data_IF_592523887740
#
_entry.id   IF_592523887740
#
_cell.length_a   1.000
_cell.length_b   1.000
_cell.length_c   1.000
_cell.angle_alpha   90.00
_cell.angle_beta   90.00
_cell.angle_gamma   90.00
#
_symmetry.space_group_name_H-M   'P 1'
#
loop_
_entity.id
_entity.type
_entity.pdbx_description
1 polymer ?
#
# COMPACT_ATOMS: atom_id res chain seq x y z
N UNK A 1 -2.96 -20.72 -0.39
CA UNK A 1 -3.51 -20.04 0.78
C UNK A 1 -3.67 -18.27 0.26
N UNK A 2 -5.01 -18.02 0.48
CA UNK A 2 -5.31 -16.68 0.17
C UNK A 2 -5.70 -15.99 1.42
N UNK A 3 -4.89 -14.98 1.19
CA UNK A 3 -5.00 -13.85 3.00
C UNK A 3 -5.87 -12.79 2.75
N UNK A 4 -6.39 -12.48 3.84
CA UNK A 4 -6.76 -10.82 3.49
C UNK A 4 -7.81 -10.65 2.39
N UNK A 5 -7.94 -9.65 2.12
CA UNK A 5 -9.09 -9.06 0.98
C UNK A 5 -10.35 -9.08 1.57
N UNK A 6 -10.97 -9.27 2.73
CA UNK A 6 -11.91 -9.57 3.13
C UNK A 6 -13.01 -8.45 2.76
N UNK A 7 -12.70 -7.30 3.09
CA UNK A 7 -13.49 -6.02 2.41
C UNK A 7 -13.57 -5.93 0.70
N UNK A 8 -12.95 -6.31 -0.03
CA UNK A 8 -12.24 -6.09 -0.98
C UNK A 8 -13.54 -7.39 -1.52
N UNK A 9 -13.54 -8.68 -1.10
CA UNK A 9 -14.17 -9.77 -1.63
C UNK A 9 -15.88 -9.34 -1.37
N UNK A 10 -16.20 -9.19 -0.23
CA UNK A 10 -17.22 -8.81 0.27
C UNK A 10 -17.89 -7.56 -0.43
N UNK A 11 -17.50 -6.61 -1.35
CA UNK A 11 -17.65 -5.95 -2.25
C UNK A 11 -18.23 -6.85 -3.53
N UNK A 12 -16.98 -7.42 -4.24
CA UNK A 12 -17.39 -8.58 -5.50
C UNK A 12 -18.47 -9.28 -5.05
N UNK A 13 -18.49 -9.71 -4.07
CA UNK A 13 -19.50 -10.72 -3.44
C UNK A 13 -21.31 -10.09 -3.77
N UNK A 14 -21.19 -9.07 -3.40
CA UNK A 14 -22.13 -7.92 -3.09
C UNK A 14 -23.00 -7.68 -4.47
N UNK A 15 -21.71 -7.11 -5.28
CA UNK A 15 -22.19 -6.99 -7.04
C UNK A 15 -22.52 -8.12 -7.41
N UNK A 16 -21.60 -9.74 -7.11
CA UNK A 16 -22.25 -10.66 -8.35
C UNK A 16 -23.65 -11.05 -7.91
N UNK A 17 -24.23 -11.02 -6.75
CA UNK A 17 -25.40 -11.28 -6.10
C UNK A 17 -26.44 -10.19 -6.12
N UNK A 18 -26.33 -9.07 -7.16
CA UNK A 18 -26.86 -8.17 -7.55
C UNK A 18 -27.81 -8.58 -8.65
N UNK A 19 -27.71 -9.49 -9.05
CA UNK A 19 -27.80 -10.21 -10.68
C UNK A 19 -28.59 -9.58 -11.71
N UNK A 20 -28.00 -8.22 -11.88
CA UNK A 20 -28.14 -7.24 -12.57
C UNK A 20 -26.72 -6.57 -13.48
N UNK A 21 -26.03 -6.29 -14.23
CA UNK A 21 -25.50 -5.60 -15.34
C UNK A 21 -24.36 -5.30 -13.69
N UNK A 22 -23.33 -5.82 -14.07
CA UNK A 22 -22.40 -4.98 -12.81
C UNK A 22 -20.89 -4.34 -13.49
N UNK A 23 -20.10 -3.30 -13.26
CA UNK A 23 -18.86 -3.42 -13.73
C UNK A 23 -17.97 -2.58 -12.33
N UNK A 24 -17.08 -3.52 -12.46
CA UNK A 24 -16.26 -2.90 -11.22
C UNK A 24 -14.68 -2.67 -12.14
N UNK A 25 -13.96 -1.82 -11.70
CA UNK A 25 -12.49 -1.68 -12.24
C UNK A 25 -11.82 -1.51 -10.91
N UNK A 26 -10.70 -2.61 -11.39
CA UNK A 26 -9.61 -2.96 -10.24
C UNK A 26 -8.33 -3.11 -10.77
N UNK A 27 -7.52 -1.69 -9.66
CA UNK A 27 -6.34 -1.16 -10.33
C UNK A 27 -5.53 -1.18 -8.91
N UNK A 28 -4.52 -1.19 -9.56
CA UNK A 28 -3.46 -0.72 -8.15
C UNK A 28 -1.78 -1.89 -9.24
N UNK A 29 -0.92 -1.01 -8.09
CA UNK A 29 0.95 -1.59 -8.64
C UNK A 29 0.31 -2.74 -8.97
N UNK A 30 1.88 -3.08 -9.54
CA UNK A 30 2.35 -4.20 -9.71
C UNK A 30 2.30 -5.27 -8.72
N UNK A 31 2.44 -6.70 -8.33
CA UNK A 31 2.75 -7.54 -7.27
C UNK A 31 2.02 -7.15 -5.77
N UNK A 32 0.31 -6.54 -6.01
CA UNK A 32 -0.28 -6.14 -4.66
C UNK A 32 -1.04 -7.30 -4.78
N UNK A 33 -1.32 -8.40 -5.73
CA UNK A 33 -2.27 -9.16 -5.30
C UNK A 33 -3.30 -8.70 -6.10
N UNK A 34 -3.78 -8.53 -7.15
CA UNK A 34 -4.68 -7.95 -8.01
C UNK A 34 -5.51 -9.28 -8.70
N UNK A 35 -4.63 -10.22 -9.71
CA UNK A 35 -4.97 -11.28 -10.35
C UNK A 35 -5.55 -12.42 -9.28
N UNK A 36 -4.55 -12.27 -7.83
CA UNK A 36 -5.07 -13.60 -6.92
C UNK A 36 -6.26 -13.43 -6.34
N UNK A 37 -6.65 -11.59 -6.07
CA UNK A 37 -7.87 -11.25 -5.48
C UNK A 37 -9.19 -11.79 -6.63
N UNK A 38 -9.17 -11.79 -7.88
CA UNK A 38 -9.85 -11.96 -8.97
C UNK A 38 -10.12 -13.48 -9.09
N UNK A 39 -8.72 -14.38 -8.98
CA UNK A 39 -9.09 -15.60 -9.27
C UNK A 39 -9.32 -16.46 -7.89
N UNK A 40 -9.67 -15.86 -7.06
CA UNK A 40 -10.15 -16.53 -5.87
C UNK A 40 -11.62 -16.61 -5.90
N UNK A 41 -11.87 -15.06 -6.14
CA UNK A 41 -13.19 -14.54 -6.37
C UNK A 41 -14.05 -15.83 -7.37
N UNK A 42 -13.30 -15.93 -8.52
CA UNK A 42 -14.27 -16.11 -9.50
C UNK A 42 -14.28 -17.99 -9.45
N UNK A 43 -13.38 -18.37 -8.52
CA UNK A 43 -12.94 -19.98 -8.51
C UNK A 43 -14.47 -20.48 -8.56
N UNK A 44 -15.25 -20.74 -7.58
CA UNK A 44 -16.98 -21.00 -7.26
C UNK A 44 -18.16 -20.53 -8.60
N UNK A 45 -17.55 -19.46 -9.36
CA UNK A 45 -18.05 -18.90 -10.39
C UNK A 45 -18.22 -19.09 -11.64
N UNK A 46 -19.22 -19.13 -12.58
CA UNK A 46 -19.38 -19.19 -13.93
C UNK A 46 -18.58 -17.67 -14.74
N UNK A 47 -16.86 -18.09 -15.11
CA UNK A 47 -16.46 -16.86 -15.52
C UNK A 47 -15.46 -16.76 -17.00
N UNK A 48 -15.48 -16.06 -17.48
CA UNK A 48 -14.63 -15.98 -18.79
C UNK A 48 -13.16 -15.44 -18.19
N UNK A 49 -12.13 -15.65 -18.35
CA UNK A 49 -11.28 -15.30 -17.49
C UNK A 49 -10.16 -14.65 -18.74
N UNK A 50 -9.94 -13.78 -19.37
CA UNK A 50 -9.21 -13.26 -19.89
C UNK A 50 -8.28 -12.26 -19.51
N UNK A 51 -6.57 -12.68 -19.69
CA UNK A 51 -5.79 -11.89 -19.71
C UNK A 51 -4.76 -11.09 -21.13
N UNK A 52 -5.07 -10.03 -20.57
CA UNK A 52 -4.47 -8.83 -22.59
C UNK A 52 -2.79 -8.93 -21.77
N UNK A 53 -2.24 -9.48 -23.28
CA UNK A 53 -0.82 -9.38 -23.14
C UNK A 53 -0.35 -7.98 -24.22
N UNK A 54 0.89 -7.62 -23.87
CA UNK A 54 1.66 -6.89 -24.54
C UNK A 54 2.33 -7.15 -25.97
N UNK A 55 0.97 -6.87 -27.24
CA UNK A 55 1.26 -7.50 -28.38
C UNK A 55 0.30 -6.52 -29.33
N UNK A 56 -0.28 -6.53 -30.51
CA UNK A 56 -0.81 -6.12 -31.15
C UNK A 56 -2.05 -6.77 -31.02
N UNK A 57 -3.11 -5.97 -31.93
CA UNK A 57 -4.78 -6.06 -31.40
C UNK A 57 -5.53 -7.78 -32.19
N UNK A 58 -4.83 -8.11 -33.13
CA UNK A 58 -5.05 -9.49 -33.69
C UNK A 58 -4.78 -10.65 -32.72
N UNK A 59 -3.42 -10.61 -31.79
CA UNK A 59 -3.17 -12.07 -30.96
C UNK A 59 -3.97 -11.66 -29.65
N UNK A 60 -4.63 -10.75 -28.56
CA UNK A 60 -5.18 -10.02 -28.17
C UNK A 60 -6.83 -10.55 -28.24
N UNK A 61 -7.03 -10.16 -29.61
CA UNK A 61 -8.21 -10.88 -29.97
C UNK A 61 -8.72 -12.42 -30.08
N UNK A 62 -7.61 -13.01 -30.95
CA UNK A 62 -7.75 -14.47 -30.44
C UNK A 62 -7.22 -14.98 -29.23
N UNK A 63 -6.72 -14.71 -28.17
CA UNK A 63 -6.32 -14.82 -27.12
C UNK A 63 -7.99 -14.78 -26.47
N UNK A 64 -8.33 -13.73 -27.08
CA UNK A 64 -9.55 -13.29 -25.78
C UNK A 64 -10.84 -14.46 -26.13
N UNK A 65 -10.84 -14.27 -28.04
CA UNK A 65 -11.58 -16.05 -28.65
C UNK A 65 -11.98 -17.11 -27.91
N UNK A 66 -10.13 -17.06 -27.57
CA UNK A 66 -10.29 -18.60 -27.14
C UNK A 66 -10.79 -18.54 -25.41
N UNK A 67 -10.66 -17.21 -24.73
CA UNK A 67 -10.92 -17.92 -23.56
C UNK A 67 -12.80 -18.08 -23.43
N UNK A 68 -13.39 -17.22 -24.67
CA UNK A 68 -14.81 -17.29 -24.87
C UNK A 68 -15.30 -18.33 -24.76
N UNK A 69 -14.73 -19.23 -25.85
CA UNK A 69 -14.42 -20.55 -26.34
C UNK A 69 -14.40 -21.93 -25.52
N UNK A 70 -13.73 -21.94 -24.75
CA UNK A 70 -13.66 -22.35 -23.85
C UNK A 70 -14.22 -22.68 -22.84
N UNK A 71 -15.27 -21.58 -22.31
CA UNK A 71 -15.83 -21.18 -21.80
C UNK A 71 -17.65 -21.96 -22.58
N UNK A 72 -17.69 -21.59 -23.56
CA UNK A 72 -18.88 -22.05 -24.21
C UNK A 72 -18.90 -23.02 -24.63
N UNK A 73 -18.19 -24.03 -24.22
CA UNK A 73 -17.88 -25.72 -24.52
C UNK A 73 -18.25 -26.28 -25.85
N UNK A 74 -17.40 -26.56 -27.16
CA UNK A 74 -17.96 -27.02 -28.45
C UNK A 74 -17.31 -26.10 -29.38
N UNK A 75 -16.49 -25.46 -29.41
CA UNK A 75 -15.86 -24.21 -30.75
C UNK A 75 -14.62 -25.42 -30.72
N UNK A 76 -14.16 -25.18 -32.05
CA UNK A 76 -12.93 -25.66 -32.39
C UNK A 76 -12.18 -24.72 -32.35
N UNK A 77 -10.53 -25.63 -31.46
CA UNK A 77 -9.38 -24.70 -31.33
C UNK A 77 -9.44 -24.18 -32.82
N UNK A 78 -8.67 -22.80 -32.66
CA UNK A 78 -8.18 -21.86 -33.86
C UNK A 78 -9.56 -21.50 -34.31
N UNK A 79 -10.69 -20.99 -33.95
CA UNK A 79 -11.62 -20.05 -34.75
C UNK A 79 -11.34 -18.51 -33.52
N UNK A 80 -11.42 -17.74 -34.01
CA UNK A 80 -11.56 -16.09 -33.43
C UNK A 80 -12.55 -15.44 -34.03
N UNK A 81 -13.02 -14.45 -33.18
CA UNK A 81 -14.11 -13.89 -33.51
C UNK A 81 -13.49 -12.95 -34.15
N UNK A 82 -14.28 -12.24 -35.45
CA UNK A 82 -14.04 -11.06 -36.86
C UNK A 82 -13.38 -9.83 -35.81
N UNK A 83 -14.04 -9.32 -34.81
CA UNK A 83 -13.48 -8.06 -33.98
C UNK A 83 -14.01 -8.55 -32.22
N UNK A 84 -13.30 -7.78 -31.47
CA UNK A 84 -13.54 -7.55 -29.94
C UNK A 84 -15.05 -6.92 -29.97
N UNK A 85 -15.59 -6.42 -30.45
CA UNK A 85 -17.21 -5.90 -30.71
C UNK A 85 -18.22 -7.15 -31.00
N UNK A 86 -17.71 -7.92 -31.80
CA UNK A 86 -18.10 -9.52 -31.81
C UNK A 86 -18.35 -9.94 -31.00
N UNK A 87 -17.18 -10.19 -30.21
CA UNK A 87 -16.64 -11.32 -29.24
C UNK A 87 -17.72 -10.79 -27.85
N UNK A 88 -17.63 -9.29 -27.16
CA UNK A 88 -18.01 -8.72 -26.45
C UNK A 88 -20.01 -9.33 -26.77
N UNK A 89 -20.03 -8.45 -27.91
CA UNK A 89 -21.57 -9.10 -27.80
C UNK A 89 -22.11 -10.75 -27.79
N UNK A 90 -21.47 -11.39 -28.15
CA UNK A 90 -21.68 -12.72 -28.11
C UNK A 90 -21.53 -12.88 -26.66
N UNK A 91 -20.74 -12.36 -25.61
CA UNK A 91 -20.78 -12.21 -24.30
C UNK A 91 -21.95 -11.94 -23.85
N UNK A 92 -22.81 -10.79 -23.52
CA UNK A 92 -23.86 -10.16 -23.84
C UNK A 92 -24.81 -11.25 -23.49
N UNK A 93 -25.15 -11.90 -24.96
CA UNK A 93 -25.66 -12.72 -25.22
C UNK A 93 -25.85 -13.99 -24.02
N UNK A 94 -24.75 -14.46 -23.53
CA UNK A 94 -24.62 -15.43 -23.03
C UNK A 94 -25.06 -15.14 -21.27
N UNK A 95 -25.02 -13.69 -21.02
CA UNK A 95 -25.62 -12.98 -20.16
C UNK A 95 -26.74 -12.69 -19.82
N UNK A 96 -27.53 -12.94 -20.83
CA UNK A 96 -29.10 -12.24 -21.47
C UNK A 96 -29.80 -12.97 -19.61
N UNK A 97 -29.74 -14.90 -19.91
CA UNK A 97 -30.41 -15.35 -18.81
C UNK A 97 -29.59 -16.21 -17.37
N UNK A 98 -28.53 -15.61 -17.99
CA UNK A 98 -27.66 -16.18 -17.21
C UNK A 98 -26.67 -15.50 -16.04
N UNK A 99 -26.24 -15.41 -15.14
CA UNK A 99 -24.90 -14.54 -14.31
C UNK A 99 -23.50 -15.25 -14.52
N UNK A 100 -22.99 -14.51 -15.34
CA UNK A 100 -21.32 -14.62 -15.78
C UNK A 100 -20.49 -13.45 -15.49
N UNK A 101 -19.41 -13.86 -14.96
CA UNK A 101 -18.39 -12.70 -14.83
C UNK A 101 -17.35 -12.57 -15.94
N UNK A 102 -17.11 -11.99 -16.40
CA UNK A 102 -16.24 -11.38 -17.68
C UNK A 102 -14.95 -10.46 -16.85
N UNK A 103 -13.83 -10.81 -17.18
CA UNK A 103 -12.57 -10.42 -16.29
C UNK A 103 -11.90 -10.41 -17.72
N UNK A 104 -11.35 -8.90 -17.83
CA UNK A 104 -10.60 -8.44 -18.60
C UNK A 104 -9.12 -7.86 -17.68
N UNK A 105 -8.55 -8.87 -17.34
CA UNK A 105 -7.23 -8.70 -17.19
C UNK A 105 -6.37 -7.75 -17.69
N UNK A 106 -5.28 -7.05 -17.30
CA UNK A 106 -4.64 -6.46 -17.97
C UNK A 106 -4.40 -5.54 -19.08
N UNK A 107 -6.13 -4.56 -18.78
CA UNK A 107 -6.93 -4.24 -19.51
C UNK A 107 -6.31 -3.55 -20.21
N UNK A 108 -5.26 -2.54 -19.83
CA UNK A 108 -4.27 -1.49 -20.35
C UNK A 108 -3.87 -2.07 -22.01
N UNK A 109 -3.18 -3.34 -21.58
CA UNK A 109 -2.42 -3.76 -23.22
C UNK A 109 -3.36 -3.69 -24.33
N UNK A 110 -4.71 -4.76 -23.71
CA UNK A 110 -5.73 -4.65 -24.70
C UNK A 110 -6.19 -3.09 -25.21
N UNK A 111 -6.20 -2.46 -24.54
CA UNK A 111 -6.99 -0.84 -24.85
C UNK A 111 -5.59 -0.17 -25.52
N UNK A 112 -4.32 -0.34 -25.51
CA UNK A 112 -3.14 0.27 -26.00
C UNK A 112 -3.34 -0.66 -27.41
N UNK A 113 -3.63 -1.62 -27.77
CA UNK A 113 -3.40 -2.46 -28.76
C UNK A 113 -4.59 -2.07 -29.75
N UNK A 114 -5.97 -2.07 -29.16
CA UNK A 114 -7.13 -1.74 -29.48
C UNK A 114 -7.56 -0.52 -29.46
N UNK A 115 -7.16 0.97 -30.06
CA UNK A 115 -7.98 2.56 -30.01
C UNK A 115 -9.24 2.03 -29.49
N UNK A 116 -10.12 1.47 -30.72
CA UNK A 116 -11.89 1.64 -30.03
C UNK A 116 -12.16 1.12 -28.79
N UNK A 117 -11.46 -0.32 -28.27
CA UNK A 117 -11.81 -0.83 -27.30
C UNK A 117 -12.99 -0.05 -26.25
N UNK A 118 -12.02 1.36 -25.46
CA UNK A 118 -13.03 1.79 -24.47
C UNK A 118 -14.01 1.96 -25.32
N UNK A 119 -14.40 2.72 -26.32
CA UNK A 119 -15.81 2.99 -27.02
C UNK A 119 -16.52 1.60 -27.42
N UNK A 120 -16.07 1.00 -27.60
CA UNK A 120 -16.65 -0.46 -28.33
C UNK A 120 -17.24 -1.04 -27.01
N UNK A 121 -16.70 -1.12 -25.33
CA UNK A 121 -17.25 -1.24 -24.05
C UNK A 121 -18.15 -0.46 -24.08
N UNK A 122 -18.19 0.91 -23.84
CA UNK A 122 -19.10 2.10 -23.81
C UNK A 122 -20.39 1.37 -24.35
N UNK A 123 -20.15 1.85 -25.81
CA UNK A 123 -21.38 1.27 -26.79
C UNK A 123 -22.71 0.15 -26.48
N UNK A 124 -21.49 -1.09 -25.81
CA UNK A 124 -22.19 -2.41 -25.66
C UNK A 124 -23.26 -2.29 -24.74
N UNK A 125 -22.39 -1.74 -23.16
CA UNK A 125 -22.68 -1.42 -21.84
C UNK A 125 -23.78 -0.76 -22.26
N UNK A 126 -23.55 0.49 -22.70
CA UNK A 126 -25.26 1.02 -22.46
C UNK A 126 -26.66 0.93 -23.54
N UNK A 127 -26.22 -0.15 -24.59
CA UNK A 127 -26.63 -0.85 -24.94
C UNK A 127 -27.58 -2.05 -24.42
N UNK A 128 -26.72 -2.55 -23.19
CA UNK A 128 -27.13 -4.22 -23.31
C UNK A 128 -27.93 -4.36 -21.33
N UNK A 129 -27.35 -3.34 -20.93
CA UNK A 129 -27.06 -3.19 -19.28
C UNK A 129 -28.02 -3.68 -18.65
N UNK A 130 -29.27 -3.07 -19.08
CA UNK A 130 -30.77 -3.41 -18.95
C UNK A 130 -31.24 -4.47 -18.63
N UNK A 131 -30.72 -5.20 -19.83
CA UNK A 131 -30.93 -6.91 -20.14
C UNK A 131 -30.16 -7.80 -19.89
N UNK A 132 -29.07 -7.53 -19.85
CA UNK A 132 -27.73 -8.05 -19.18
C UNK A 132 -27.44 -8.67 -17.37
N UNK A 133 -27.25 -9.75 -17.48
CA UNK A 133 -26.67 -10.09 -15.82
C UNK A 133 -25.01 -10.19 -15.99
N UNK A 134 -24.49 -9.52 -16.92
CA UNK A 134 -23.21 -9.72 -16.71
C UNK A 134 -22.42 -8.95 -15.27
N UNK A 135 -21.40 -9.43 -14.87
CA UNK A 135 -20.47 -8.69 -13.91
C UNK A 135 -19.14 -8.65 -14.66
N UNK A 136 -18.66 -7.86 -15.50
CA UNK A 136 -17.55 -7.08 -15.79
C UNK A 136 -16.28 -6.63 -15.22
N UNK A 137 -15.21 -7.22 -15.04
CA UNK A 137 -14.13 -7.02 -14.25
C UNK A 137 -12.96 -6.47 -14.97
N UNK A 138 -12.71 -5.08 -15.29
CA UNK A 138 -11.80 -4.86 -16.15
C UNK A 138 -10.65 -4.66 -14.59
N UNK A 139 -9.23 -5.34 -14.96
CA UNK A 139 -8.16 -5.08 -14.13
C UNK A 139 -7.27 -4.36 -14.71
N UNK A 140 -6.03 -3.52 -14.27
CA UNK A 140 -4.86 -3.33 -14.12
C UNK A 140 -3.66 -3.10 -13.98
N UNK A 141 -2.45 -3.12 -13.87
CA UNK A 141 -1.69 -2.74 -13.15
C UNK A 141 -1.02 -1.29 -13.22
N UNK A 142 -1.00 -0.81 -14.49
CA UNK A 142 -0.92 0.24 -14.96
C UNK A 142 -1.64 1.75 -14.43
N UNK A 143 -1.28 2.07 -12.74
CA UNK A 143 -2.01 2.96 -12.32
C UNK A 143 -2.69 4.46 -13.29
N UNK A 144 -1.49 4.94 -13.65
CA UNK A 144 -1.69 6.30 -14.86
C UNK A 144 -2.80 6.07 -15.81
N UNK A 145 -2.47 4.98 -16.71
CA UNK A 145 -3.47 4.39 -17.43
C UNK A 145 -4.65 4.08 -17.21
N UNK A 146 -5.22 3.53 -15.69
CA UNK A 146 -6.24 3.35 -15.22
C UNK A 146 -6.82 4.54 -14.69
N UNK A 147 -6.61 5.56 -13.56
CA UNK A 147 -6.75 6.94 -13.65
C UNK A 147 -7.46 7.17 -14.84
N UNK A 148 -6.14 7.57 -16.14
CA UNK A 148 -6.41 9.11 -16.87
C UNK A 148 -7.63 8.62 -17.90
N UNK A 149 -7.38 7.26 -18.72
CA UNK A 149 -8.30 6.41 -19.47
C UNK A 149 -9.16 6.19 -19.02
N UNK A 150 -9.87 5.21 -17.95
CA UNK A 150 -10.66 4.41 -17.13
C UNK A 150 -11.37 5.06 -16.51
N UNK A 151 -10.97 5.65 -15.61
CA UNK A 151 -11.82 6.50 -14.11
C UNK A 151 -12.00 8.03 -14.87
N UNK A 152 -10.99 8.32 -14.93
CA UNK A 152 -11.09 9.92 -15.40
C UNK A 152 -12.62 10.52 -16.09
N UNK A 153 -12.82 11.77 -15.66
CA UNK A 153 -14.10 12.38 -16.42
C UNK A 153 -14.48 12.18 -18.03
N UNK A 154 -13.27 12.46 -18.79
CA UNK A 154 -13.39 12.73 -19.43
C UNK A 154 -12.86 10.71 -20.63
N UNK A 155 -13.09 10.14 -19.95
CA UNK A 155 -12.95 8.63 -20.27
C UNK A 155 -13.90 8.13 -20.90
N UNK A 156 -14.11 7.44 -21.67
CA UNK A 156 -14.96 6.62 -22.53
C UNK A 156 -16.51 5.74 -21.55
N UNK A 157 -15.70 5.24 -20.83
CA UNK A 157 -16.35 4.68 -19.08
C UNK A 157 -16.43 5.14 -18.01
N UNK A 158 -16.35 6.46 -18.08
CA UNK A 158 -16.73 7.10 -17.29
C UNK A 158 -18.17 7.23 -16.88
N UNK A 159 -18.59 6.74 -15.33
CA UNK A 159 -20.40 6.75 -14.87
C UNK A 159 -20.91 5.71 -15.21
N UNK A 160 -20.22 4.88 -15.91
CA UNK A 160 -20.72 2.99 -16.17
C UNK A 160 -20.41 2.20 -14.99
N UNK A 161 -19.63 2.22 -14.27
CA UNK A 161 -18.87 1.39 -13.30
C UNK A 161 -19.78 1.67 -12.31
N UNK A 162 -20.24 0.63 -11.43
CA UNK A 162 -20.79 0.72 -10.62
C UNK A 162 -20.07 0.10 -9.12
N UNK A 163 -18.70 -0.14 -9.10
CA UNK A 163 -17.59 -0.30 -8.26
C UNK A 163 -15.91 0.12 -8.89
N UNK A 164 -15.23 0.79 -7.88
CA UNK A 164 -13.83 0.64 -8.29
C UNK A 164 -13.46 0.43 -7.31
N UNK A 165 -11.68 -0.21 -7.20
CA UNK A 165 -11.24 -0.61 -5.89
C UNK A 165 -9.90 -0.72 -6.70
N UNK A 166 -9.06 0.44 -5.42
CA UNK A 166 -7.55 0.33 -5.98
C UNK A 166 -6.80 -0.42 -4.92
N UNK A 167 -6.66 -1.51 -5.03
CA UNK A 167 -5.83 -2.09 -3.96
C UNK A 167 -4.44 -1.99 -3.81
N UNK A 168 -4.24 -1.79 -2.30
CA UNK A 168 -2.63 -1.61 -1.76
C UNK A 168 -2.46 -2.76 -1.63
N UNK A 169 -1.21 -2.58 -1.11
CA UNK A 169 -0.31 -2.92 -0.36
C UNK A 169 -1.45 -3.54 1.19
N UNK A 170 -0.52 -4.43 1.77
CA UNK A 170 -1.50 -5.42 3.24
C UNK A 170 -1.13 -4.33 4.40
N UNK A 171 -2.00 -3.74 5.05
CA UNK A 171 -1.35 -3.09 6.74
C UNK A 171 -0.72 -4.12 7.50
N UNK A 172 -0.47 -3.41 8.48
CA UNK A 172 0.53 -4.76 9.14
C UNK A 172 -0.18 -6.03 9.74
N UNK A 173 -1.63 -5.79 10.02
CA UNK A 173 -2.75 -6.80 10.16
C UNK A 173 -2.45 -8.00 9.69
N UNK A 174 -3.05 -7.83 8.39
CA UNK A 174 -2.65 -8.78 7.16
C UNK A 174 -1.63 -9.39 7.04
N UNK A 175 -0.40 -8.57 7.02
CA UNK A 175 1.11 -9.00 6.54
C UNK A 175 1.42 -10.11 8.19
N UNK A 176 1.06 -9.82 8.91
CA UNK A 176 1.07 -10.93 9.67
C UNK A 176 0.43 -12.30 9.39
N UNK A 177 -0.94 -11.97 9.19
CA UNK A 177 -1.34 -13.69 8.33
C UNK A 177 -0.15 -14.60 7.64
N UNK A 178 0.47 -13.73 7.05
CA UNK A 178 1.93 -14.78 6.11
C UNK A 178 1.97 -15.79 6.97
N UNK A 179 2.46 -16.02 8.41
CA UNK A 179 3.60 -16.13 9.09
C UNK A 179 3.19 -16.50 10.27
N UNK A 180 3.13 -17.92 10.24
CA UNK A 180 2.99 -18.84 12.32
C UNK A 180 3.91 -18.60 13.14
N UNK A 181 5.40 -18.69 12.85
CA UNK A 181 6.54 -18.91 13.86
C UNK A 181 7.17 -17.70 13.69
N UNK A 182 7.29 -16.52 13.10
CA UNK A 182 8.05 -15.64 13.57
C UNK A 182 7.08 -14.76 14.87
N UNK A 183 8.26 -14.63 15.85
CA UNK A 183 7.69 -13.63 16.85
C UNK A 183 7.27 -12.06 16.49
N UNK A 184 6.67 -11.81 17.54
CA UNK A 184 5.91 -10.38 17.27
C UNK A 184 6.69 -9.39 16.87
N UNK A 185 8.14 -9.45 17.29
CA UNK A 185 9.25 -8.53 17.28
C UNK A 185 10.01 -8.67 15.63
N UNK A 186 9.83 -9.67 15.46
CA UNK A 186 10.62 -10.35 14.18
C UNK A 186 9.34 -10.06 13.09
N UNK A 187 8.25 -10.27 12.98
CA UNK A 187 7.41 -9.52 12.54
C UNK A 187 7.44 -8.24 12.40
N UNK A 188 7.10 -7.52 13.06
CA UNK A 188 7.74 -6.01 13.17
C UNK A 188 9.00 -5.70 11.94
N UNK A 189 9.92 -6.11 12.53
CA UNK A 189 11.32 -5.94 11.46
C UNK A 189 10.88 -6.76 10.07
N UNK A 190 10.05 -7.71 9.68
CA UNK A 190 9.73 -8.49 8.57
C UNK A 190 9.03 -7.15 7.79
N UNK A 191 7.91 -6.65 8.34
CA UNK A 191 6.76 -5.69 7.77
C UNK A 191 7.76 -4.58 7.17
N UNK A 192 8.68 -3.83 8.52
CA UNK A 192 9.41 -2.98 8.11
C UNK A 192 10.32 -2.92 7.10
N UNK A 193 10.85 -4.41 6.68
CA UNK A 193 12.03 -4.78 5.67
C UNK A 193 11.16 -4.61 4.39
N UNK A 194 10.02 -5.60 4.27
CA UNK A 194 9.17 -6.08 2.84
C UNK A 194 7.79 -5.33 2.60
N UNK A 195 7.52 -4.71 3.74
CA UNK A 195 6.26 -4.02 3.69
C UNK A 195 4.72 -5.08 3.62
N UNK A 196 3.88 -4.69 3.15
CA UNK A 196 2.84 -5.83 3.19
C UNK A 196 2.50 -5.65 1.63
N UNK A 197 3.59 -6.19 0.29
CA UNK A 197 3.01 -6.53 -0.78
C UNK A 197 3.30 -8.35 -0.54
N UNK A 198 2.41 -8.50 -1.22
CA UNK A 198 1.95 -9.97 -1.12
C UNK A 198 3.54 -10.83 -1.54
N UNK A 199 3.94 -10.31 -3.16
CA UNK A 199 4.67 -10.73 -3.61
C UNK A 199 6.16 -10.98 -2.43
N UNK A 200 6.28 -9.79 -2.07
CA UNK A 200 7.43 -9.42 -1.29
C UNK A 200 7.51 -10.11 0.22
N UNK A 201 6.27 -10.38 0.94
CA UNK A 201 6.12 -11.26 1.94
C UNK A 201 6.36 -12.90 1.40
N UNK A 202 5.94 -13.07 0.50
CA UNK A 202 6.52 -14.69 -0.11
C UNK A 202 7.86 -15.02 0.09
N UNK A 203 8.98 -13.73 -0.03
CA UNK A 203 9.95 -14.19 -0.32
C UNK A 203 10.91 -14.65 1.16
N UNK A 204 9.99 -14.20 1.98
CA UNK A 204 10.42 -14.54 3.23
C UNK A 204 9.67 -15.77 3.83
N UNK A 205 10.79 -16.40 4.99
CA UNK A 205 10.41 -17.65 5.23
C UNK A 205 10.79 -17.80 6.72
N UNK A 206 9.70 -17.71 7.80
CA UNK A 206 9.63 -18.07 8.67
C UNK A 206 9.91 -18.52 9.58
N UNK A 207 10.63 -20.02 9.36
CA UNK A 207 11.55 -20.97 9.44
C UNK A 207 13.04 -20.64 9.86
N UNK A 208 13.67 -19.24 9.36
CA UNK A 208 14.48 -18.70 9.54
C UNK A 208 14.56 -17.34 10.42
N UNK A 209 15.73 -17.01 10.93
CA UNK A 209 15.56 -15.75 11.70
C UNK A 209 15.52 -14.62 10.88
N UNK A 210 15.19 -13.67 11.23
CA UNK A 210 15.09 -12.29 10.34
C UNK A 210 16.49 -11.78 9.42
N UNK A 211 17.71 -12.13 10.43
CA UNK A 211 18.81 -12.16 9.69
C UNK A 211 19.44 -12.76 8.41
N UNK A 212 18.81 -14.03 8.62
CA UNK A 212 19.02 -15.18 7.09
C UNK A 212 18.04 -14.77 6.43
N UNK A 213 16.93 -14.24 6.49
CA UNK A 213 16.12 -13.67 5.83
C UNK A 213 16.84 -12.48 4.99
N UNK A 214 17.32 -11.29 5.50
CA UNK A 214 17.78 -10.06 5.06
C UNK A 214 18.99 -11.00 4.16
N UNK A 215 19.80 -11.78 4.63
CA UNK A 215 20.89 -12.68 3.65
C UNK A 215 20.98 -13.20 2.70
N UNK A 216 19.54 -13.56 2.34
CA UNK A 216 18.97 -14.55 1.86
C UNK A 216 18.67 -13.39 0.58
N UNK A 217 17.54 -12.83 1.06
CA UNK A 217 16.83 -12.15 0.21
C UNK A 217 17.52 -10.74 -0.07
N UNK A 218 18.13 -9.94 0.28
CA UNK A 218 18.37 -8.60 -0.18
C UNK A 218 19.66 -8.82 -0.34
N UNK A 219 20.59 -9.58 0.46
CA UNK A 219 22.13 -9.77 0.31
C UNK A 219 23.20 -10.43 -0.53
N UNK A 220 22.04 -11.41 -1.11
CA UNK A 220 21.89 -12.38 -2.44
C UNK A 220 21.77 -11.48 -3.80
N UNK A 221 22.77 -12.12 -4.79
CA UNK A 221 22.47 -11.37 -6.37
C UNK A 221 21.77 -12.13 -6.98
N UNK A 222 21.43 -13.22 -6.81
CA UNK A 222 20.95 -14.03 -7.09
C UNK A 222 19.54 -14.43 -6.74
N UNK A 223 18.94 -13.31 -5.79
CA UNK A 223 17.28 -13.32 -5.52
C UNK A 223 16.84 -12.32 -6.16
N UNK A 224 15.22 -12.35 -6.52
CA UNK A 224 14.63 -11.65 -7.01
C UNK A 224 14.38 -10.51 -6.70
N UNK A 225 14.23 -9.98 -5.65
CA UNK A 225 14.29 -8.67 -4.39
C UNK A 225 15.63 -7.95 -4.71
N UNK A 226 16.87 -8.74 -4.97
CA UNK A 226 18.22 -8.05 -4.97
C UNK A 226 18.06 -6.63 -6.38
N UNK A 227 17.62 -7.06 -6.93
CA UNK A 227 17.37 -6.19 -7.90
C UNK A 227 15.54 -5.36 -8.56
N UNK A 228 14.99 -5.91 -7.88
CA UNK A 228 13.20 -5.53 -7.81
C UNK A 228 13.50 -4.02 -8.24
N UNK A 229 13.65 -2.93 -7.07
CA UNK A 229 13.21 -1.28 -7.43
C UNK A 229 13.47 -1.43 -8.61
N UNK A 230 14.98 -1.71 -9.34
CA UNK A 230 15.66 -1.37 -10.51
C UNK A 230 14.55 -1.65 -11.64
N UNK A 231 14.00 -3.38 -11.29
CA UNK A 231 13.04 -3.72 -12.45
C UNK A 231 11.95 -3.12 -12.34
N UNK A 232 11.09 -3.02 -11.21
CA UNK A 232 10.10 -2.26 -11.26
C UNK A 232 9.74 -1.25 -11.64
N UNK A 233 10.92 0.08 -11.70
CA UNK A 233 10.77 1.25 -12.47
C UNK A 233 11.29 0.83 -13.97
N UNK A 234 11.92 0.24 -14.17
CA UNK A 234 12.10 -0.36 -15.56
C UNK A 234 10.92 -0.65 -16.40
N UNK A 235 10.05 -1.59 -15.77
CA UNK A 235 8.56 -1.49 -15.87
C UNK A 235 7.17 -0.75 -16.11
N UNK A 236 7.63 0.44 -15.25
CA UNK A 236 6.89 1.33 -14.72
C UNK A 236 6.73 2.96 -15.37
N UNK A 237 7.90 3.27 -15.62
CA UNK A 237 8.66 4.57 -16.22
C UNK A 237 9.55 4.35 -17.53
N UNK A 238 9.38 5.54 -18.32
CA UNK A 238 9.91 5.42 -19.51
C UNK A 238 11.55 5.74 -18.91
N UNK A 239 12.11 7.23 -17.66
CA UNK A 239 13.06 7.47 -17.41
C UNK A 239 13.81 6.68 -16.19
N UNK A 240 13.83 5.46 -15.74
CA UNK A 240 13.70 4.88 -14.76
C UNK A 240 15.67 5.28 -13.89
N UNK A 241 16.26 6.22 -14.61
CA UNK A 241 17.80 6.47 -14.00
C UNK A 241 17.18 7.94 -13.49
N UNK A 242 16.52 8.90 -13.84
CA UNK A 242 15.83 9.85 -12.93
C UNK A 242 15.13 9.42 -11.71
N UNK A 243 14.44 8.72 -11.73
CA UNK A 243 12.98 8.33 -10.77
C UNK A 243 14.39 7.77 -9.52
N UNK A 244 14.92 6.51 -10.36
CA UNK A 244 16.14 6.14 -9.24
C UNK A 244 16.97 7.25 -8.23
N UNK A 245 17.49 8.16 -9.18
CA UNK A 245 18.02 8.96 -8.42
C UNK A 245 17.09 9.71 -7.15
N UNK A 246 15.69 10.02 -7.99
CA UNK A 246 14.94 10.95 -6.95
C UNK A 246 14.77 10.20 -5.52
N UNK A 247 14.56 8.76 -5.81
CA UNK A 247 14.16 7.77 -4.68
C UNK A 247 15.65 7.98 -3.84
N UNK A 248 16.49 7.20 -4.17
CA UNK A 248 18.16 7.92 -4.00
C UNK A 248 18.00 8.98 -2.69
N UNK A 249 17.93 10.14 -3.44
CA UNK A 249 18.25 11.53 -2.92
C UNK A 249 16.93 11.61 -1.60
N UNK A 250 16.04 11.16 -1.65
CA UNK A 250 14.73 10.34 -0.14
C UNK A 250 14.91 10.02 0.11
N UNK A 251 15.77 8.87 0.15
CA UNK A 251 16.32 8.03 1.27
C UNK A 251 17.17 8.37 1.71
N UNK A 252 18.77 9.36 1.40
CA UNK A 252 19.52 9.77 1.99
C UNK A 252 19.35 10.80 2.46
N UNK A 253 18.22 11.26 2.51
CA UNK A 253 17.38 12.40 3.49
C UNK A 253 17.02 13.69 3.24
N UNK A 254 17.37 13.60 1.76
CA UNK A 254 16.76 14.96 1.19
C UNK A 254 14.64 14.56 1.72
N UNK A 255 14.29 15.39 2.12
CA UNK A 255 13.15 15.82 2.41
C UNK A 255 12.54 16.60 1.49
N UNK A 256 12.56 17.98 0.85
CA UNK A 256 12.04 18.85 0.48
C UNK A 256 12.23 19.10 -0.76
N UNK A 257 11.32 19.23 -1.50
CA UNK A 257 11.41 19.05 -3.02
C UNK A 257 12.65 19.98 -3.87
N UNK A 258 13.02 21.38 -2.91
CA UNK A 258 14.19 21.99 -3.43
C UNK A 258 15.58 21.09 -3.30
N UNK A 259 15.58 20.46 -2.23
CA UNK A 259 16.62 19.21 -1.82
C UNK A 259 16.94 18.64 -2.98
N UNK A 260 15.81 17.73 -2.85
CA UNK A 260 15.68 16.68 -4.09
C UNK A 260 16.34 17.15 -5.08
N UNK A 261 15.40 18.00 -6.25
CA UNK A 261 15.56 18.89 -7.56
C UNK A 261 17.11 18.91 -7.31
N UNK A 262 17.98 20.04 -6.39
CA UNK A 262 19.42 20.05 -6.76
C UNK A 262 20.26 19.20 -6.77
N UNK A 263 19.73 17.69 -5.36
CA UNK A 263 20.58 16.86 -5.26
C UNK A 263 20.65 15.95 -7.07
N UNK A 264 19.54 15.75 -7.65
CA UNK A 264 19.55 15.12 -8.69
C UNK A 264 20.14 15.95 -10.24
N UNK A 265 20.06 18.03 -10.23
CA UNK A 265 20.72 17.92 -10.92
C UNK A 265 19.62 19.06 -11.35
N UNK A 266 18.45 19.01 -11.30
CA UNK A 266 17.21 19.29 -12.12
C UNK A 266 16.37 20.63 -11.06
N UNK A 267 15.45 21.38 -12.41
CA UNK A 267 14.50 22.17 -11.41
C UNK A 267 13.46 22.07 -10.85
N UNK A 268 12.91 22.24 -9.60
CA UNK A 268 11.68 22.22 -9.09
C UNK A 268 10.51 21.29 -9.70
N UNK A 269 10.25 21.93 -10.76
CA UNK A 269 9.30 22.14 -12.16
C UNK A 269 9.49 20.69 -12.43
N UNK A 270 10.64 20.21 -12.90
CA UNK A 270 10.36 19.21 -13.66
C UNK A 270 10.47 17.92 -12.35
N UNK A 271 11.31 18.09 -11.68
CA UNK A 271 11.37 17.12 -10.76
C UNK A 271 9.82 16.79 -9.90
N UNK A 272 9.08 17.61 -9.80
CA UNK A 272 7.75 17.60 -9.39
C UNK A 272 6.82 16.94 -10.38
N UNK A 273 7.10 16.77 -11.61
CA UNK A 273 6.31 15.63 -12.69
C UNK A 273 6.81 14.19 -12.15
N UNK A 274 8.18 14.08 -11.90
CA UNK A 274 8.73 12.88 -11.66
C UNK A 274 7.95 12.00 -10.12
N UNK A 275 8.11 13.30 -9.19
CA UNK A 275 7.40 13.01 -7.71
C UNK A 275 6.20 12.85 -8.08
N UNK A 276 5.20 13.17 -8.69
CA UNK A 276 3.75 12.38 -8.76
C UNK A 276 3.78 11.27 -9.40
N UNK A 277 4.40 10.83 -10.09
CA UNK A 277 4.25 9.58 -10.86
C UNK A 277 4.75 8.44 -9.95
N UNK A 278 5.92 8.93 -9.00
CA UNK A 278 6.12 8.40 -7.50
C UNK A 278 5.24 8.15 -6.74
N UNK A 279 4.33 9.34 -6.25
CA UNK A 279 3.54 8.88 -5.68
C UNK A 279 2.71 8.20 -6.05
N UNK A 280 1.89 8.48 -7.16
CA UNK A 280 1.04 7.61 -7.75
C UNK A 280 1.27 5.93 -8.12
N UNK A 281 2.50 5.49 -8.06
CA UNK A 281 2.98 4.18 -8.10
C UNK A 281 2.57 3.88 -6.55
N UNK A 282 2.96 4.95 -5.42
CA UNK A 282 2.86 4.56 -4.09
C UNK A 282 4.06 4.10 -3.55
N UNK A 283 5.46 4.86 -4.59
CA UNK A 283 6.66 4.58 -4.15
C UNK A 283 7.07 5.85 -2.77
N UNK A 284 7.00 6.98 -3.35
CA UNK A 284 6.81 8.11 -2.17
C UNK A 284 5.23 8.46 -2.11
N UNK A 285 5.60 9.22 -0.81
CA UNK A 285 4.62 10.02 -0.23
C UNK A 285 4.44 11.47 0.12
N UNK A 286 3.80 12.11 0.08
CA UNK A 286 3.95 13.84 0.51
C UNK A 286 3.04 13.94 1.85
N UNK A 287 3.70 14.31 2.62
CA UNK A 287 3.33 14.84 4.30
C UNK A 287 3.36 15.86 4.28
N UNK A 288 2.15 16.24 5.01
CA UNK A 288 2.12 17.58 5.02
C UNK A 288 2.33 17.92 7.12
N UNK A 289 2.57 18.38 7.60
CA UNK A 289 2.37 19.07 9.40
C UNK A 289 0.61 18.44 9.65
N UNK A 290 0.17 17.81 10.76
CA UNK A 290 -1.14 17.95 10.92
C UNK A 290 -1.84 18.88 11.46
N UNK A 291 -2.95 19.13 10.51
CA UNK A 291 -3.56 20.55 10.74
C UNK A 291 -3.23 21.08 9.21
N UNK A 292 -1.94 21.46 8.60
CA UNK A 292 -1.74 22.08 7.18
C UNK A 292 -2.83 21.10 6.13
N UNK A 293 -2.89 22.16 4.86
CA UNK A 293 -3.96 21.49 3.48
C UNK A 293 -2.60 21.47 2.86
N UNK A 294 -2.10 22.42 2.60
CA UNK A 294 -0.75 22.81 1.93
C UNK A 294 0.31 23.40 2.50
N UNK A 295 1.17 23.22 1.99
CA UNK A 295 2.31 23.94 3.36
C UNK A 295 3.71 23.90 2.57
N UNK A 296 4.15 24.78 2.55
CA UNK A 296 5.86 25.10 2.52
C UNK A 296 6.95 23.75 3.45
N UNK A 297 6.38 23.37 3.91
CA UNK A 297 6.40 22.80 4.97
C UNK A 297 6.33 21.57 4.90
N UNK A 298 5.95 20.80 3.64
CA UNK A 298 5.64 19.70 3.14
C UNK A 298 7.00 19.04 2.74
N UNK A 299 7.12 17.81 3.03
CA UNK A 299 7.91 17.02 2.94
C UNK A 299 7.54 15.68 2.19
N UNK A 300 8.60 15.06 1.72
CA UNK A 300 8.61 13.53 0.78
C UNK A 300 9.23 12.28 1.40
N UNK A 301 8.91 11.05 1.87
CA UNK A 301 8.76 10.31 2.27
C UNK A 301 8.63 8.79 1.52
N UNK A 302 9.85 7.81 1.84
CA UNK A 302 9.34 6.87 0.89
C UNK A 302 8.53 6.21 1.61
N UNK A 303 7.11 5.70 0.91
CA UNK A 303 5.73 5.09 1.13
C UNK A 303 6.06 3.63 1.41
N UNK A 304 7.03 2.86 0.32
CA UNK A 304 6.97 1.30 0.57
C UNK A 304 8.38 1.01 1.53
N UNK A 305 8.05 -0.15 2.26
CA UNK A 305 8.88 -0.42 3.12
C UNK A 305 10.11 -1.09 2.69
N UNK A 306 10.25 -1.81 1.21
CA UNK A 306 11.10 -2.76 1.03
C UNK A 306 11.66 -1.90 0.03
N UNK A 307 11.55 -0.93 -0.65
CA UNK A 307 11.98 0.24 -1.19
C UNK A 307 12.77 1.06 -0.36
N UNK A 308 12.24 1.19 0.82
CA UNK A 308 12.65 2.27 1.84
C UNK A 308 14.17 1.15 2.66
N UNK A 309 13.74 -0.18 3.04
CA UNK A 309 15.13 -0.89 3.10
C UNK A 309 16.31 -0.51 2.02
N UNK A 310 15.79 -1.17 1.03
CA UNK A 310 16.95 -1.79 -0.22
C UNK A 310 17.43 -0.42 -0.63
N UNK A 311 17.03 1.16 -1.00
CA UNK A 311 18.07 2.02 -0.86
C UNK A 311 18.24 2.67 0.01
N UNK A 312 18.05 2.53 1.42
CA UNK A 312 18.91 2.50 2.86
C UNK A 312 20.18 1.67 2.98
N UNK A 313 19.93 0.63 2.22
CA UNK A 313 21.18 -0.45 2.65
C UNK A 313 21.89 -1.33 1.84
N UNK A 314 21.04 -1.18 0.86
CA UNK A 314 21.69 -2.13 -0.34
C UNK A 314 22.82 -0.96 -1.12
N UNK A 315 22.30 -0.11 -1.80
CA UNK A 315 23.80 0.57 -2.18
C UNK A 315 24.88 0.65 -2.26
N UNK A 316 24.68 1.20 -1.22
CA UNK A 316 26.28 1.22 -0.15
C UNK A 316 26.99 0.03 0.08
N UNK A 317 26.30 -1.05 0.14
CA UNK A 317 27.09 -2.15 0.71
C UNK A 317 27.07 -2.98 -1.14
N UNK A 318 26.85 -2.60 -2.29
CA UNK A 318 26.42 -3.09 -3.48
C UNK A 318 27.84 -4.23 -3.73
N UNK A 319 29.12 -4.04 -3.90
CA UNK A 319 30.59 -3.81 -4.39
C UNK A 319 30.82 -4.89 -3.53
N UNK A 320 30.35 -4.95 -2.00
CA UNK A 320 30.95 -6.54 -0.97
C UNK A 320 29.78 -7.18 -1.01
N UNK A 321 28.28 -6.99 -1.65
CA UNK A 321 27.70 -8.07 -1.65
C UNK A 321 27.93 -8.95 -2.95
N UNK A 322 27.92 -8.37 -4.12
CA UNK A 322 28.45 -8.78 -5.32
C UNK A 322 29.98 -9.84 -5.47
N UNK A 323 30.71 -9.04 -4.28
CA UNK A 323 31.90 -9.98 -4.13
C UNK A 323 31.53 -11.19 -3.28
N UNK A 324 30.14 -11.94 -2.88
CA UNK A 324 30.02 -13.05 -1.60
C UNK A 324 30.74 -12.64 -0.27
N UNK A 325 30.27 -10.94 -0.30
CA UNK A 325 30.78 -10.76 1.43
C UNK A 325 29.55 -10.14 2.12
N UNK A 326 28.30 -11.58 2.59
CA UNK A 326 27.23 -11.50 2.89
C UNK A 326 27.18 -10.99 4.30
N UNK A 327 27.80 -11.73 5.40
CA UNK A 327 28.11 -11.42 6.37
C UNK A 327 28.93 -9.82 6.50
N UNK A 328 30.05 -9.63 5.99
CA UNK A 328 30.80 -8.08 5.98
C UNK A 328 29.44 -6.95 5.79
N UNK A 329 28.64 -6.97 4.71
CA UNK A 329 27.19 -6.90 4.52
C UNK A 329 26.56 -6.16 6.11
N UNK A 330 25.78 -7.77 6.33
CA UNK A 330 25.07 -7.37 7.61
C UNK A 330 25.33 -7.04 8.29
N UNK A 331 26.83 -7.13 8.63
CA UNK A 331 27.17 -6.39 9.80
C UNK A 331 27.43 -4.57 10.14
N UNK A 332 27.37 -4.59 8.69
CA UNK A 332 27.27 -3.06 8.51
C UNK A 332 25.84 -2.38 8.63
N UNK A 333 24.58 -3.33 8.36
CA UNK A 333 23.06 -2.91 8.19
C UNK A 333 22.53 -3.53 9.67
N UNK A 334 23.14 -3.96 10.39
CA UNK A 334 22.67 -4.42 12.10
C UNK A 334 22.56 -3.54 12.93
N UNK A 335 23.44 -3.49 13.09
CA UNK A 335 23.23 -1.72 13.98
C UNK A 335 22.44 -0.61 13.76
N UNK A 336 21.95 -0.15 12.62
CA UNK A 336 21.04 0.29 12.00
C UNK A 336 19.66 0.34 11.81
N UNK A 337 19.60 -0.84 12.31
CA UNK A 337 18.53 -1.80 12.35
C UNK A 337 17.35 -0.99 13.16
N UNK A 338 17.36 -0.74 14.61
CA UNK A 338 16.73 -0.16 15.64
C UNK A 338 16.37 0.79 15.12
N UNK A 339 17.44 2.05 14.49
CA UNK A 339 16.76 3.31 14.34
C UNK A 339 16.31 3.09 12.78
N UNK A 340 16.20 2.35 12.50
CA UNK A 340 15.74 2.17 10.84
C UNK A 340 13.87 2.11 11.00
N UNK A 341 13.49 0.91 11.94
CA UNK A 341 12.38 0.84 12.71
C UNK A 341 11.69 1.77 13.09
N UNK A 342 12.12 2.91 13.76
CA UNK A 342 11.35 4.37 14.03
C UNK A 342 10.21 4.58 13.46
N UNK A 343 10.38 4.85 12.10
CA UNK A 343 9.47 5.39 11.39
C UNK A 343 8.42 4.37 11.55
N UNK A 344 8.87 2.93 11.12
CA UNK A 344 8.34 1.79 10.99
C UNK A 344 7.07 1.62 12.14
N UNK A 345 7.27 1.56 13.42
CA UNK A 345 6.75 1.54 14.56
C UNK A 345 5.97 3.36 14.58
N UNK A 346 6.40 4.28 14.11
CA UNK A 346 5.37 5.25 14.02
C UNK A 346 4.19 4.78 13.26
N UNK A 347 4.55 4.47 11.86
CA UNK A 347 3.31 3.87 11.10
C UNK A 347 2.26 2.53 11.98
N UNK A 348 3.09 1.58 12.72
CA UNK A 348 2.22 0.58 13.12
C UNK A 348 1.19 1.02 14.11
N UNK A 349 1.57 1.98 15.01
CA UNK A 349 0.88 2.60 16.28
C UNK A 349 -0.04 3.80 15.47
N UNK A 350 -0.12 3.93 14.37
CA UNK A 350 -0.88 4.74 13.53
C UNK A 350 -2.18 3.74 13.30
N UNK A 351 -1.61 2.43 12.80
CA UNK A 351 -2.69 1.42 12.53
C UNK A 351 -3.48 1.08 13.79
N UNK A 352 -3.01 0.88 14.79
CA UNK A 352 -3.52 0.39 16.02
C UNK A 352 -4.18 1.51 16.55
N UNK A 353 -4.27 3.18 16.38
CA UNK A 353 -4.89 3.60 16.71
C UNK A 353 -5.75 4.14 15.81
N UNK A 354 -5.64 3.99 14.40
CA UNK A 354 -7.28 3.87 14.00
C UNK A 354 -7.80 2.48 14.22
N UNK A 355 -7.60 1.23 14.69
CA UNK A 355 -8.21 0.22 14.89
C UNK A 355 -9.19 0.54 16.29
N UNK A 356 -8.33 1.09 17.21
CA UNK A 356 -9.30 1.54 18.68
C UNK A 356 -10.78 2.67 18.14
N UNK A 357 -10.36 3.08 17.50
CA UNK A 357 -11.52 4.15 16.82
C UNK A 357 -12.78 3.38 16.30
N UNK A 358 -11.94 2.39 15.14
CA UNK A 358 -13.06 1.96 14.21
C UNK A 358 -13.75 0.48 15.24
N UNK A 359 -13.33 0.24 16.64
CA UNK A 359 -13.62 -0.56 17.94
C UNK A 359 -14.29 0.21 18.64
N UNK A 360 -14.41 1.77 18.99
CA UNK A 360 -14.83 2.28 19.96
C UNK A 360 -14.22 2.39 21.04
N UNK A 361 -12.98 2.21 21.05
CA UNK A 361 -12.45 1.77 22.26
C UNK A 361 -11.06 3.26 22.49
N UNK A 362 -11.46 4.33 21.24
CA UNK A 362 -10.29 5.04 21.42
C UNK A 362 -10.91 6.59 22.64
N UNK A 363 -10.12 7.10 23.18
CA UNK A 363 -10.45 7.62 24.18
C UNK A 363 -10.76 9.65 23.63
N UNK A 364 -10.44 9.40 22.50
CA UNK A 364 -10.38 10.56 21.48
C UNK A 364 -10.81 10.04 20.18
N UNK A 365 -12.41 10.40 19.67
CA UNK A 365 -12.61 10.49 18.26
C UNK A 365 -12.00 11.53 17.85
N UNK A 366 -11.21 10.90 16.27
CA UNK A 366 -10.74 11.61 15.19
C UNK A 366 -11.01 11.05 13.74
N UNK A 367 -11.28 12.43 13.02
CA UNK A 367 -11.21 11.88 11.63
C UNK A 367 -10.23 11.94 10.68
N UNK A 368 -9.20 12.04 11.13
CA UNK A 368 -7.53 12.06 10.45
C UNK A 368 -7.07 11.89 11.79
N UNK A 369 -5.41 11.22 11.50
CA UNK A 369 -4.58 11.52 12.16
C UNK A 369 -3.14 11.48 11.25
N UNK A 370 -2.08 12.11 11.81
CA UNK A 370 -1.00 12.46 11.43
C UNK A 370 0.51 13.25 12.23
N UNK A 371 1.46 12.73 11.25
CA UNK A 371 2.72 13.89 12.35
C UNK A 371 2.25 15.64 11.90
N UNK A 372 3.08 15.93 13.16
CA UNK A 372 3.00 17.69 13.37
C UNK A 372 4.80 18.04 13.29
N UNK A 373 5.19 18.62 12.71
CA UNK A 373 6.63 19.60 12.74
C UNK A 373 6.30 21.08 12.36
N UNK A 374 7.13 21.41 13.32
CA UNK A 374 7.32 23.14 13.48
C UNK A 374 8.34 23.44 14.29
N UNK A 375 8.06 24.99 14.54
CA UNK A 375 9.21 25.76 15.53
C UNK A 375 8.43 25.90 16.60
N UNK A 376 8.84 25.48 17.43
CA UNK A 376 8.60 25.95 19.38
C UNK A 376 9.01 27.56 19.20
N UNK A 377 7.55 28.06 19.61
CA UNK A 377 7.65 29.49 19.62
C UNK A 377 8.38 30.16 20.96
N UNK A 378 8.68 29.27 21.64
CA UNK A 378 9.22 29.91 23.12
C UNK A 378 10.61 29.34 22.90
N UNK A 379 11.13 28.10 22.65
CA UNK A 379 12.51 27.86 22.99
C UNK A 379 13.18 27.96 21.33
N UNK A 380 12.49 28.41 20.56
CA UNK A 380 13.10 28.66 18.95
C UNK A 380 13.32 27.30 18.41
N UNK A 381 13.00 26.05 18.87
CA UNK A 381 13.45 25.13 18.30
C UNK A 381 12.65 24.23 17.59
N UNK A 382 13.12 23.42 16.08
CA UNK A 382 12.22 22.87 15.47
C UNK A 382 12.17 21.56 16.82
N UNK A 383 10.71 21.43 16.31
CA UNK A 383 9.94 20.15 17.43
C UNK A 383 8.95 19.46 16.67
N UNK A 384 8.94 17.79 16.44
CA UNK A 384 7.68 16.96 15.82
C UNK A 384 7.12 16.32 17.03
N UNK A 385 6.05 15.57 16.79
CA UNK A 385 4.48 15.17 16.98
C UNK A 385 4.46 13.65 16.27
N UNK A 386 5.20 12.57 16.39
CA UNK A 386 4.73 11.12 16.15
C UNK A 386 3.33 11.12 15.54
N UNK A 387 1.96 11.64 16.32
CA UNK A 387 0.89 11.05 16.00
C UNK A 387 -0.06 12.11 16.64
N UNK A 388 -0.91 12.71 15.99
CA UNK A 388 -1.86 13.55 16.27
C UNK A 388 -2.94 13.60 15.51
N UNK A 389 -4.26 13.95 16.11
CA UNK A 389 -5.32 13.62 16.22
C UNK A 389 -6.39 14.48 16.99
N UNK A 390 -7.16 15.02 16.05
CA UNK A 390 -8.22 16.01 16.79
C UNK A 390 -9.61 15.45 16.92
N UNK A 391 -10.82 15.38 18.17
CA UNK A 391 -12.03 15.33 17.86
C UNK A 391 -12.72 16.56 17.39
N UNK A 392 -12.81 17.55 17.63
CA UNK A 392 -12.95 19.11 17.46
C UNK A 392 -11.59 20.18 17.88
N UNK A 393 -12.39 21.52 18.46
CA UNK A 393 -11.43 22.71 18.31
C UNK A 393 -11.19 22.84 19.95
N UNK A 394 -11.65 21.78 20.60
CA UNK A 394 -11.38 21.86 22.10
C UNK A 394 -10.79 20.48 22.70
N UNK A 395 -10.68 19.40 22.08
CA UNK A 395 -10.26 18.09 22.57
C UNK A 395 -9.19 17.48 21.34
N UNK A 396 -8.24 16.49 21.36
CA UNK A 396 -6.98 16.16 20.82
C UNK A 396 -6.42 15.03 21.32
N UNK A 397 -5.62 14.37 20.60
CA UNK A 397 -4.76 13.19 20.96
C UNK A 397 -3.43 13.82 20.18
N UNK A 398 -2.51 13.06 20.98
CA UNK A 398 -1.22 13.43 20.92
C UNK A 398 -0.24 12.13 21.23
N UNK A 399 0.61 11.35 20.30
CA UNK A 399 1.63 10.60 20.74
C UNK A 399 2.91 10.31 20.33
N UNK A 400 3.81 9.65 21.31
CA UNK A 400 4.96 9.66 21.33
C UNK A 400 5.79 8.00 21.14
N UNK A 401 6.32 7.82 19.86
CA UNK A 401 6.82 6.09 19.80
C UNK A 401 8.25 6.00 19.73
N UNK A 402 8.47 4.78 20.38
CA UNK A 402 9.73 4.93 20.82
C UNK A 402 9.86 3.21 20.64
N UNK A 403 11.22 3.14 19.17
CA UNK A 403 11.74 1.64 19.07
C UNK A 403 13.24 1.87 19.78
N UNK A 404 13.17 1.58 20.75
CA UNK A 404 14.40 0.97 21.96
C UNK A 404 14.37 0.06 22.36
N UNK A 405 15.11 -0.43 23.13
CA UNK A 405 15.28 -1.81 23.92
C UNK A 405 15.41 -1.48 25.02
N UNK A 406 14.98 -0.17 25.75
CA UNK A 406 14.84 0.21 27.09
C UNK A 406 13.67 0.13 27.22
N UNK A 407 13.46 0.65 28.46
CA UNK A 407 12.42 1.10 28.98
C UNK A 407 12.14 2.39 29.11
N UNK A 408 10.90 3.32 28.34
CA UNK A 408 10.96 4.51 27.84
C UNK A 408 10.38 5.68 29.38
N UNK A 409 11.20 6.41 29.86
CA UNK A 409 11.57 7.29 31.11
C UNK A 409 10.54 8.20 30.70
N UNK A 410 10.20 8.87 32.08
CA UNK A 410 9.21 10.31 32.43
C UNK A 410 9.74 11.09 31.68
N UNK A 411 10.73 11.56 31.13
CA UNK A 411 11.20 12.12 30.25
C UNK A 411 10.99 12.57 29.32
N UNK A 412 10.50 11.53 28.51
CA UNK A 412 9.82 11.33 27.15
C UNK A 412 8.61 11.95 27.64
N UNK A 413 7.18 11.48 28.25
CA UNK A 413 6.50 11.56 28.29
C UNK A 413 6.26 12.95 29.17
N UNK A 414 6.56 13.77 29.83
CA UNK A 414 6.66 15.83 30.13
C UNK A 414 7.14 16.40 28.99
N UNK A 415 8.40 15.60 28.32
CA UNK A 415 8.66 16.26 26.29
C UNK A 415 7.46 16.33 25.97
N UNK A 416 6.39 15.37 25.37
CA UNK A 416 4.73 15.48 24.82
C UNK A 416 3.84 15.94 25.58
N UNK A 417 4.00 15.89 26.66
CA UNK A 417 3.09 16.96 27.44
C UNK A 417 3.34 18.69 27.23
N UNK A 418 4.96 19.21 27.51
CA UNK A 418 5.29 20.22 26.96
C UNK A 418 4.89 20.62 25.62
N UNK A 419 4.77 19.62 24.32
CA UNK A 419 4.74 19.77 23.25
C UNK A 419 3.01 19.70 22.97
N UNK A 420 2.12 19.25 23.52
CA UNK A 420 1.11 19.64 23.98
C UNK A 420 0.43 20.56 23.32
N UNK A 421 1.51 21.33 24.76
CA UNK A 421 0.72 22.94 25.06
C UNK A 421 1.24 23.69 23.96
N UNK A 422 1.82 23.42 22.62
CA UNK A 422 2.22 24.47 21.66
C UNK A 422 0.21 24.67 20.68
N UNK A 423 -0.14 24.05 21.49
CA UNK A 423 -1.97 23.76 20.40
C UNK A 423 -2.83 24.40 21.46
N UNK A 424 -4.03 24.95 21.25
CA UNK A 424 -4.67 25.33 22.14
C UNK A 424 -6.02 24.41 22.37
N UNK A 425 -5.51 23.12 22.74
CA UNK A 425 -6.86 22.31 23.05
C UNK A 425 -7.24 22.00 24.65
N UNK A 426 -7.96 22.24 25.24
CA UNK A 426 -8.47 22.28 27.05
C UNK A 426 -8.82 20.66 27.21
N UNK A 427 -8.67 19.90 26.41
CA UNK A 427 -8.91 18.23 26.49
C UNK A 427 -8.08 17.33 25.54
N UNK A 428 -6.91 16.85 26.31
CA UNK A 428 -5.99 16.36 25.58
C UNK A 428 -5.76 15.03 26.17
N UNK A 429 -5.55 14.10 25.63
CA UNK A 429 -5.30 12.61 25.92
C UNK A 429 -3.43 12.54 25.05
N UNK A 430 -3.02 11.64 25.80
CA UNK A 430 -1.12 11.56 25.58
C UNK A 430 -1.44 9.76 25.30
N UNK A 431 -0.85 9.22 24.83
CA UNK A 431 0.07 8.27 24.00
C UNK A 431 1.11 8.26 23.74
N UNK A 432 1.25 7.14 24.69
CA UNK A 432 3.04 7.17 24.78
C UNK A 432 3.20 5.80 24.59
N UNK A 433 4.04 5.16 23.23
CA UNK A 433 4.08 3.64 22.57
C UNK A 433 5.64 3.72 23.26
N UNK A 434 5.79 2.21 23.69
CA UNK A 434 7.09 1.88 23.60
C UNK A 434 7.79 0.52 23.14
N UNK A 435 8.42 0.03 22.22
CA UNK A 435 9.11 -1.03 22.23
C UNK A 435 9.00 -2.20 23.06
N UNK A 436 9.40 -2.01 24.58
CA UNK A 436 10.07 -2.92 25.60
C UNK A 436 8.46 -2.48 26.36
N UNK A 437 8.69 -1.37 27.17
CA UNK A 437 7.35 -0.46 28.08
C UNK A 437 8.37 0.61 29.18
N UNK A 438 8.24 0.64 30.05
CA UNK A 438 8.02 2.26 30.52
C UNK A 438 9.01 2.10 32.35
N UNK A 439 9.65 2.65 32.84
CA UNK A 439 9.98 2.85 34.18
C UNK A 439 8.71 3.26 34.80
N UNK A 440 9.30 2.49 36.28
CA UNK A 440 8.39 3.31 37.12
C UNK A 440 7.73 4.31 37.41
N UNK A 441 8.77 5.26 37.63
CA UNK A 441 8.33 6.58 37.38
C UNK A 441 7.26 7.22 36.06
N UNK A 442 7.55 6.74 34.78
CA UNK A 442 6.44 6.65 34.01
C UNK A 442 5.48 6.67 34.07
N UNK A 443 5.28 5.45 34.50
CA UNK A 443 3.78 4.55 35.16
C UNK A 443 3.12 5.27 36.37
N UNK A 444 3.96 5.94 37.13
CA UNK A 444 3.41 6.94 38.03
C UNK A 444 2.91 8.01 37.97
N UNK A 445 3.42 8.76 36.95
CA UNK A 445 3.27 10.11 36.51
C UNK A 445 2.40 9.73 35.72
N UNK A 446 2.35 8.71 34.38
CA UNK A 446 0.95 9.06 33.73
C UNK A 446 -0.35 8.09 34.60
N UNK A 447 -0.15 8.00 35.75
CA UNK A 447 -1.45 7.36 36.44
C UNK A 447 -2.09 8.55 37.29
N UNK A 448 -1.18 9.69 37.82
CA UNK A 448 -1.23 10.49 38.31
C UNK A 448 -2.17 12.06 37.79
N UNK A 449 -1.68 11.80 35.86
CA UNK A 449 -1.80 12.52 35.54
C UNK A 449 -3.75 12.29 34.47
N UNK A 450 -3.93 10.86 34.67
CA UNK A 450 -5.14 10.26 34.42
C UNK A 450 -5.65 10.74 32.93
N UNK A 451 -4.86 11.11 32.28
CA UNK A 451 -4.87 10.97 30.60
C UNK A 451 -3.96 10.51 29.65
N UNK A 452 -3.47 9.74 30.05
CA UNK A 452 -1.95 9.25 29.66
C UNK A 452 -2.65 8.00 28.87
N UNK A 453 -2.30 6.97 28.09
CA UNK A 453 -2.32 5.42 27.65
C UNK A 453 -1.11 5.48 27.34
N UNK A 454 -0.41 4.45 27.93
CA UNK A 454 1.63 3.65 27.88
C UNK A 454 0.45 2.71 27.11
N UNK A 455 1.37 2.46 26.63
CA UNK A 455 1.26 1.06 25.34
C UNK A 455 2.14 0.55 24.57
N UNK A 456 2.70 -0.97 24.99
CA UNK A 456 4.25 -1.79 24.72
C UNK A 456 3.74 -2.14 23.01
N UNK A 457 4.59 -2.25 22.77
CA UNK A 457 4.63 -3.08 21.43
C UNK A 457 3.66 -4.42 21.14
N UNK A 458 3.79 -5.00 22.14
CA UNK A 458 3.03 -6.40 22.16
C UNK A 458 1.75 -6.33 22.27
N UNK A 459 1.31 -5.71 23.17
CA UNK A 459 -0.41 -5.05 23.78
C UNK A 459 -0.61 -4.77 21.90
N UNK A 460 0.37 -3.84 21.08
CA UNK A 460 -0.30 -3.34 19.66
C UNK A 460 -0.41 -4.61 19.26
N UNK A 461 0.49 -5.44 18.96
CA UNK A 461 0.62 -6.45 18.17
C UNK A 461 -0.74 -8.06 18.23
N UNK A 462 -1.18 -7.67 20.19
CA UNK A 462 -1.52 -9.13 20.43
C UNK A 462 -3.09 -8.05 19.87
N UNK A 463 -3.79 -6.52 20.18
CA UNK A 463 -4.77 -5.84 19.63
C UNK A 463 -4.82 -6.03 18.13
N UNK A 464 -3.96 -5.97 17.36
CA UNK A 464 -3.92 -6.13 15.64
C UNK A 464 -4.43 -7.56 15.35
N UNK A 465 -4.02 -8.31 16.10
CA UNK A 465 -3.98 -9.64 15.40
C UNK A 465 -5.34 -10.49 16.08
N UNK A 466 -6.00 -10.13 17.00
CA UNK A 466 -7.22 -10.12 17.63
C UNK A 466 -6.86 -11.60 18.54
N UNK A 467 -5.65 -11.64 19.23
CA UNK A 467 -5.24 -12.68 19.56
C UNK A 467 -5.40 -12.55 21.03
N UNK A 468 -6.67 -13.25 21.55
CA UNK A 468 -7.53 -13.00 22.84
C UNK A 468 -7.17 -11.88 23.53
N UNK A 469 -7.80 -10.69 23.52
CA UNK A 469 -8.30 -10.07 24.59
C UNK A 469 -9.91 -10.52 24.88
N UNK A 470 -9.28 -11.81 25.72
CA UNK A 470 -11.46 -11.64 26.46
C UNK A 470 -10.93 -10.86 27.79
N UNK A 471 -11.99 -10.03 27.28
CA UNK A 471 -12.46 -8.59 28.56
C UNK A 471 -12.40 -8.95 30.16
N UNK A 472 -11.48 -8.79 30.29
CA UNK A 472 -11.82 -8.85 31.65
C UNK A 472 -12.44 -7.59 32.36
#
# INVERSE_FOLDING_TARGET
MFIGREKELATLNGLYNSDKFEFAVIYGRRRVGKTALISHFIQDKKAIYFMGVESNEKQNLENFSQAIMEYASGIMPGTSFVSFQAAIEYVFKLCENERLVLVIDEYPYVAKASKSMASTLQMLIDKNKDNSKMMLILCGSSMSYMEDNVLAYKAPLYGRRTAQMKILPFDFKDSCKYFNRFSAEDMALIYGIVGGTPQYLLQMNDSMSVEDNIKNVFLNPASAIFEEPENLLKQEVREPAVYNAIITAVATGSSRMSEIATKIGETTSVCSQYMKNLINLGLIRKETPYGEKESRKSIYAIADNMFRFWYRFIPDNNSIISRGATELAYKRIAPNLSDYMGRIFEEICMQYMWKLLLDGESPVEFSNLGRWWGTDPQERIQTEIDIMGDQDKSTALFGECKWINENVDVKVLEKLKKRSRLFRYENVHLFLFAKKGFTQGCIEEAGKMGNVSLVTYDQIYEYLNDRGITAF
#
